data_IF_717418442382
#
_entry.id   IF_717418442382
#
_cell.length_a   1.000
_cell.length_b   1.000
_cell.length_c   1.000
_cell.angle_alpha   90.00
_cell.angle_beta   90.00
_cell.angle_gamma   90.00
#
_symmetry.space_group_name_H-M   'P 1'
#
loop_
_entity.id
_entity.type
_entity.pdbx_description
1 polymer ?
#
# COMPACT_ATOMS: atom_id res chain seq x y z
N UNK A 1 5.48 82.45 -5.58
CA UNK A 1 6.30 81.63 -6.74
C UNK A 1 7.08 81.12 -5.58
N UNK A 2 7.80 81.39 -4.80
CA UNK A 2 7.98 80.30 -3.78
C UNK A 2 7.48 79.28 -2.45
N UNK A 3 6.03 79.79 -2.27
CA UNK A 3 4.83 79.32 -1.76
C UNK A 3 4.56 78.02 -2.58
N UNK A 4 4.39 78.31 -4.05
CA UNK A 4 3.70 77.24 -5.15
C UNK A 4 5.08 75.98 -5.59
N UNK A 5 6.49 76.72 -5.34
CA UNK A 5 7.73 75.43 -5.11
C UNK A 5 7.89 74.49 -4.18
N UNK A 6 7.38 75.29 -2.75
CA UNK A 6 7.00 74.51 -1.49
C UNK A 6 6.21 73.44 -2.10
N UNK A 7 4.84 73.75 -2.32
CA UNK A 7 3.68 73.28 -2.38
C UNK A 7 4.60 71.75 -3.22
N UNK A 8 4.95 72.11 -4.28
CA UNK A 8 5.15 70.99 -5.42
C UNK A 8 6.41 70.30 -4.69
N UNK A 9 7.02 70.69 -3.73
CA UNK A 9 7.99 69.81 -3.41
C UNK A 9 7.99 68.76 -2.66
N UNK A 10 6.72 69.35 -1.22
CA UNK A 10 6.23 68.08 -0.53
C UNK A 10 4.91 67.36 -1.16
N UNK A 11 4.55 67.60 -2.23
CA UNK A 11 3.66 67.00 -3.46
C UNK A 11 4.37 65.37 -3.77
N UNK A 12 5.41 66.28 -4.09
CA UNK A 12 7.03 64.60 -4.91
C UNK A 12 6.89 64.24 -3.77
N UNK A 13 7.36 64.65 -2.47
CA UNK A 13 8.08 63.51 -1.55
C UNK A 13 6.90 62.30 -0.74
N UNK A 14 5.37 63.21 -0.82
CA UNK A 14 4.46 62.38 -0.33
C UNK A 14 3.97 61.19 -1.49
N UNK A 15 4.37 61.57 -2.44
CA UNK A 15 4.35 60.90 -3.95
C UNK A 15 5.07 59.40 -3.98
N UNK A 16 6.54 59.72 -3.46
CA UNK A 16 7.50 58.71 -3.26
C UNK A 16 7.19 57.92 -2.37
N UNK A 17 6.39 58.58 -1.09
CA UNK A 17 6.31 57.60 -0.03
C UNK A 17 4.87 56.67 -0.31
N UNK A 18 4.08 57.35 -1.15
CA UNK A 18 2.49 56.49 -2.00
C UNK A 18 3.83 55.52 -2.64
N UNK A 19 4.35 55.62 -3.70
CA UNK A 19 5.26 54.68 -4.19
C UNK A 19 5.99 53.28 -3.63
N UNK A 20 6.76 53.80 -2.31
CA UNK A 20 7.39 52.90 -1.70
C UNK A 20 6.51 52.44 -0.77
N UNK A 21 5.06 52.65 -0.40
CA UNK A 21 4.17 51.95 0.00
C UNK A 21 3.50 50.55 -0.70
N UNK A 22 3.18 51.19 -1.88
CA UNK A 22 2.57 50.50 -2.92
C UNK A 22 3.40 49.20 -3.53
N UNK A 23 4.85 49.25 -3.38
CA UNK A 23 6.10 48.21 -3.87
C UNK A 23 6.29 47.56 -2.33
N UNK A 24 5.96 47.99 -1.20
CA UNK A 24 5.87 47.08 -0.18
C UNK A 24 5.15 46.06 -0.14
N UNK A 25 3.40 46.82 -0.64
CA UNK A 25 2.19 46.21 -0.64
C UNK A 25 2.29 44.92 -1.69
N UNK A 26 2.90 45.25 -2.88
CA UNK A 26 3.23 44.65 -3.89
C UNK A 26 3.85 42.95 -3.72
N UNK A 27 5.22 43.28 -2.70
CA UNK A 27 6.21 42.32 -2.15
C UNK A 27 5.13 41.41 -1.48
N UNK A 28 4.71 42.05 -0.18
CA UNK A 28 3.73 41.23 0.87
C UNK A 28 2.64 39.77 0.48
N UNK A 29 2.00 40.70 -1.07
CA UNK A 29 0.50 40.19 -1.84
C UNK A 29 1.44 39.17 -2.77
N UNK A 30 2.84 39.14 -3.03
CA UNK A 30 3.21 37.97 -3.85
C UNK A 30 3.45 37.09 -2.95
N UNK A 31 4.22 37.43 -1.86
CA UNK A 31 4.88 36.47 -0.90
C UNK A 31 3.85 35.39 -0.33
N UNK A 32 2.23 36.06 0.53
CA UNK A 32 0.88 35.23 0.43
C UNK A 32 0.42 34.49 -0.62
N UNK A 33 0.53 34.64 -1.95
CA UNK A 33 0.05 34.00 -2.99
C UNK A 33 1.26 32.97 -3.14
N UNK A 34 2.56 33.26 -2.73
CA UNK A 34 3.51 32.17 -3.46
C UNK A 34 3.14 30.93 -1.55
N UNK A 35 2.88 31.31 -0.85
CA UNK A 35 2.62 30.55 0.35
C UNK A 35 1.61 30.23 0.16
N UNK A 36 0.12 30.71 -0.41
CA UNK A 36 -1.21 29.93 -0.45
C UNK A 36 -0.87 28.33 -1.72
N UNK A 37 0.02 28.94 -2.77
CA UNK A 37 0.39 27.84 -3.76
C UNK A 37 1.38 27.05 -3.37
N UNK A 38 2.25 27.06 -2.60
CA UNK A 38 2.68 25.97 -1.82
C UNK A 38 2.07 25.40 -0.71
N UNK A 39 1.20 25.53 -0.05
CA UNK A 39 0.34 24.99 0.64
C UNK A 39 -0.18 23.81 0.15
N UNK A 40 -1.38 24.53 -1.51
CA UNK A 40 -1.91 24.02 -2.43
C UNK A 40 -1.16 22.46 -2.85
N UNK A 41 0.38 23.04 -3.17
CA UNK A 41 1.18 21.42 -3.96
C UNK A 41 1.00 21.15 -2.79
N UNK A 42 1.51 20.82 -1.48
CA UNK A 42 1.96 20.17 -0.22
C UNK A 42 0.71 19.27 -0.24
N UNK A 43 -0.34 20.44 -0.20
CA UNK A 43 -2.17 19.01 0.12
C UNK A 43 -2.52 17.86 -1.32
N UNK A 44 -1.92 18.73 -2.41
CA UNK A 44 -2.12 17.69 -3.45
C UNK A 44 -0.96 16.72 -2.94
N UNK A 45 0.48 16.36 -2.82
CA UNK A 45 1.46 15.31 -2.91
C UNK A 45 1.16 14.72 -1.48
N UNK A 46 0.24 15.49 -0.44
CA UNK A 46 -0.33 14.68 0.77
C UNK A 46 -1.19 13.78 0.62
N UNK A 47 -2.33 14.15 -0.31
CA UNK A 47 -3.12 13.60 -0.91
C UNK A 47 -2.57 12.07 -2.10
N UNK A 48 -1.66 12.51 -2.27
CA UNK A 48 -1.43 11.22 -3.58
C UNK A 48 -0.59 10.26 -2.72
N UNK A 49 0.39 10.52 -1.42
CA UNK A 49 0.86 10.19 -0.68
C UNK A 49 -0.08 9.15 -0.15
N UNK A 50 -1.40 9.49 0.65
CA UNK A 50 -2.37 8.63 1.22
C UNK A 50 -2.93 7.90 0.10
N UNK A 51 -3.00 8.47 -0.92
CA UNK A 51 -3.48 6.90 -1.94
C UNK A 51 -2.56 6.08 -2.63
N UNK A 52 -1.28 5.91 -2.72
CA UNK A 52 -0.45 5.17 -2.68
C UNK A 52 -0.42 4.25 -1.13
N UNK A 53 -0.19 5.20 -0.35
CA UNK A 53 -0.48 4.32 1.05
C UNK A 53 -1.75 3.19 1.04
N UNK A 54 -3.20 3.60 0.40
CA UNK A 54 -4.39 2.49 0.38
C UNK A 54 -3.78 1.43 -0.69
N UNK A 55 -3.11 2.35 -1.60
CA UNK A 55 -3.10 1.20 -2.54
C UNK A 55 -1.98 0.28 -2.22
N UNK A 56 -0.88 0.39 -1.45
CA UNK A 56 0.08 -0.56 -0.43
C UNK A 56 -0.85 -1.77 0.46
N UNK A 57 -1.99 -0.82 1.03
CA UNK A 57 -2.62 -1.97 1.78
C UNK A 57 -3.43 -2.84 1.02
N UNK A 58 -3.80 -2.04 0.21
CA UNK A 58 -5.04 -3.08 -0.67
C UNK A 58 -3.65 -4.81 -1.06
N UNK A 59 -2.49 -3.80 -1.72
CA UNK A 59 -1.59 -5.34 -2.38
C UNK A 59 -1.39 -6.24 -1.15
N UNK A 60 -0.78 -4.87 -0.13
CA UNK A 60 -0.33 -6.19 0.48
C UNK A 60 -1.78 -7.37 1.33
N UNK A 61 -2.70 -7.24 1.69
CA UNK A 61 -4.14 -7.10 1.75
C UNK A 61 -3.98 -8.62 0.81
N UNK A 62 -4.11 -8.17 -0.30
CA UNK A 62 -4.01 -9.34 -1.37
C UNK A 62 -3.11 -10.09 -1.18
N UNK A 63 -1.76 -9.93 -0.93
CA UNK A 63 -0.53 -11.10 -1.18
C UNK A 63 -1.10 -11.93 0.59
N UNK A 64 -1.97 -11.32 1.57
CA UNK A 64 -2.29 -12.03 2.87
C UNK A 64 -2.94 -13.20 2.61
N UNK A 65 -3.88 -12.52 1.12
CA UNK A 65 -5.05 -14.08 0.81
C UNK A 65 -4.52 -14.42 0.07
N UNK A 66 -3.42 -14.58 -0.97
CA UNK A 66 -2.49 -15.43 -1.61
C UNK A 66 -2.08 -16.54 -0.64
N UNK A 67 -1.40 -15.89 0.03
CA UNK A 67 -0.67 -16.87 0.99
C UNK A 67 -1.36 -17.70 2.09
N UNK A 68 -2.66 -17.46 2.63
CA UNK A 68 -3.69 -18.22 3.07
C UNK A 68 -4.44 -19.00 2.29
N UNK A 69 -4.72 -19.02 1.19
CA UNK A 69 -4.93 -19.63 0.03
C UNK A 69 -3.86 -20.96 -0.14
N UNK A 70 -2.85 -20.57 -0.23
CA UNK A 70 -1.82 -21.23 -0.30
C UNK A 70 -1.54 -22.51 0.60
N UNK A 71 -1.46 -21.82 2.14
CA UNK A 71 -1.74 -22.92 3.19
C UNK A 71 -3.00 -23.52 3.22
N UNK A 72 -3.85 -22.79 2.92
CA UNK A 72 -5.31 -24.01 3.02
C UNK A 72 -4.92 -24.87 2.21
N UNK A 73 -4.29 -25.16 0.57
CA UNK A 73 -4.33 -25.93 -0.21
C UNK A 73 -3.11 -26.89 0.32
N UNK A 74 -2.70 -26.26 0.83
CA UNK A 74 -0.62 -27.32 1.81
C UNK A 74 -1.65 -28.23 2.55
N UNK A 75 -2.56 -27.55 3.64
CA UNK A 75 -3.10 -28.36 4.63
C UNK A 75 -4.14 -29.70 4.15
N UNK A 76 -5.10 -29.13 3.01
CA UNK A 76 -5.51 -29.94 2.77
C UNK A 76 -4.92 -31.41 2.08
N UNK A 77 -3.30 -31.22 1.39
CA UNK A 77 -2.67 -32.15 0.71
C UNK A 77 -1.66 -32.62 1.83
N UNK A 78 -1.19 -32.12 3.02
CA UNK A 78 -1.04 -32.98 4.21
C UNK A 78 -1.70 -33.47 5.02
N UNK A 79 -3.21 -33.42 5.22
CA UNK A 79 -3.93 -34.08 4.90
C UNK A 79 -4.23 -35.47 4.62
N UNK A 80 -4.56 -34.99 3.64
CA UNK A 80 -4.73 -36.72 2.61
C UNK A 80 -3.43 -37.17 2.79
N UNK A 81 -2.09 -36.72 2.43
CA UNK A 81 -0.83 -37.59 2.85
C UNK A 81 -0.89 -38.30 4.09
N UNK A 82 -1.29 -37.70 5.31
CA UNK A 82 -1.65 -37.67 6.50
C UNK A 82 -2.70 -39.18 6.54
N UNK A 83 -3.69 -39.19 5.66
CA UNK A 83 -4.56 -40.48 6.11
C UNK A 83 -3.68 -41.41 5.12
N UNK A 84 -3.25 -41.37 3.59
CA UNK A 84 -2.36 -42.14 3.32
C UNK A 84 -1.35 -42.77 3.83
N UNK A 85 -0.74 -42.04 4.62
CA UNK A 85 0.41 -42.76 5.07
C UNK A 85 0.01 -43.87 6.53
N UNK A 86 -1.03 -43.43 7.28
CA UNK A 86 -2.04 -44.08 8.06
C UNK A 86 -1.78 -45.39 7.71
N UNK A 87 -2.89 -45.39 6.17
CA UNK A 87 -2.70 -46.42 5.65
C UNK A 87 -1.67 -46.99 5.13
N UNK A 88 -0.91 -46.54 4.84
CA UNK A 88 0.65 -47.63 4.66
C UNK A 88 1.45 -48.26 5.87
N UNK A 89 1.24 -47.03 6.86
CA UNK A 89 1.46 -47.83 8.84
C UNK A 89 1.06 -49.18 9.03
N UNK A 90 -0.51 -48.73 8.81
CA UNK A 90 -1.28 -50.22 9.52
C UNK A 90 -1.10 -51.32 8.46
N UNK A 91 -0.90 -51.56 7.06
CA UNK A 91 -0.75 -52.56 6.50
C UNK A 91 0.54 -52.65 6.09
N UNK A 92 1.61 -51.84 6.13
CA UNK A 92 3.05 -51.63 5.76
C UNK A 92 3.76 -52.23 6.90
N UNK A 93 3.46 -52.08 8.38
CA UNK A 93 4.86 -52.61 9.68
C UNK A 93 4.28 -53.83 9.95
N UNK A 94 5.20 -54.64 9.50
CA UNK A 94 5.53 -56.20 10.35
C UNK A 94 4.71 -57.02 10.73
N UNK A 95 3.12 -57.14 10.15
CA UNK A 95 1.89 -57.79 10.15
C UNK A 95 2.27 -58.61 9.25
N UNK A 96 1.78 -60.11 9.60
CA UNK A 96 1.68 -61.21 8.13
C UNK A 96 0.21 -61.24 8.34
N UNK A 97 -0.33 -59.95 7.32
CA UNK A 97 -1.45 -59.44 7.30
C UNK A 97 -1.42 -61.04 5.85
N UNK A 98 -3.05 -61.56 6.19
CA UNK A 98 -3.00 -61.99 5.37
C UNK A 98 -3.75 -61.77 4.19
N UNK A 99 -3.94 -60.41 3.66
CA UNK A 99 -3.83 -59.55 2.53
C UNK A 99 -3.07 -59.81 1.18
N UNK A 100 -1.55 -60.12 1.51
CA UNK A 100 -0.50 -59.76 1.11
C UNK A 100 -1.12 -61.11 -0.04
N UNK A 101 -1.66 -62.33 -0.16
CA UNK A 101 -1.86 -63.15 -1.21
C UNK A 101 -3.01 -62.49 -2.29
N UNK A 102 -3.66 -61.30 -1.97
CA UNK A 102 -4.93 -61.09 -2.59
C UNK A 102 -4.06 -59.61 -3.06
N UNK A 103 -4.47 -59.43 -4.96
CA UNK A 103 -3.93 -58.37 -6.00
C UNK A 103 -4.93 -57.74 -5.58
N UNK A 104 -6.19 -57.51 -5.02
CA UNK A 104 -6.76 -56.65 -4.71
C UNK A 104 -6.33 -55.59 -3.26
N UNK A 105 -6.08 -56.43 -2.77
CA UNK A 105 -5.24 -55.24 -0.96
C UNK A 105 -4.27 -54.38 -1.71
N UNK A 106 -2.88 -55.03 -2.37
CA UNK A 106 -2.21 -54.32 -3.13
C UNK A 106 -2.72 -53.20 -3.83
N UNK A 107 -3.77 -53.34 -5.00
CA UNK A 107 -4.54 -52.37 -5.71
C UNK A 107 -5.10 -51.20 -4.64
N UNK A 108 -5.31 -51.71 -3.51
CA UNK A 108 -6.17 -51.11 -2.88
C UNK A 108 -5.61 -49.82 -1.68
N UNK A 109 -4.80 -50.68 -1.06
CA UNK A 109 -3.85 -49.58 -0.41
C UNK A 109 -3.09 -48.30 -1.53
N UNK A 110 -2.57 -48.74 -3.37
CA UNK A 110 -1.93 -47.91 -3.89
C UNK A 110 -2.95 -47.09 -4.07
N UNK A 111 -4.34 -47.43 -4.26
CA UNK A 111 -5.52 -47.01 -4.83
C UNK A 111 -5.54 -45.78 -3.69
N UNK A 112 -5.86 -46.22 -2.23
CA UNK A 112 -5.92 -45.25 -1.56
C UNK A 112 -4.62 -44.20 -1.25
N UNK A 113 -3.74 -44.24 -1.59
CA UNK A 113 -2.49 -43.24 -1.08
C UNK A 113 -2.32 -42.90 -2.47
N UNK A 114 -3.25 -43.09 -4.02
CA UNK A 114 -2.89 -42.32 -4.93
C UNK A 114 -4.41 -41.46 -4.67
N UNK A 115 -5.25 -41.60 -4.36
CA UNK A 115 -6.46 -40.98 -4.41
C UNK A 115 -6.74 -40.16 -3.08
N UNK A 116 -6.41 -40.50 -1.59
CA UNK A 116 -6.15 -39.79 -0.32
C UNK A 116 -5.16 -38.66 -1.22
#
# INVERSE_FOLDING_TARGET
VDHVEEAMMAAAEAQEEERELEQVEDMLDYYLQRAAMAEVEAQQLLNGARDLEESIGISLSARRLEVGRLELTLSIGSFAAALGAMIAGIFGMNLTSTLEASVLGFWGTTAAIVLG
#
